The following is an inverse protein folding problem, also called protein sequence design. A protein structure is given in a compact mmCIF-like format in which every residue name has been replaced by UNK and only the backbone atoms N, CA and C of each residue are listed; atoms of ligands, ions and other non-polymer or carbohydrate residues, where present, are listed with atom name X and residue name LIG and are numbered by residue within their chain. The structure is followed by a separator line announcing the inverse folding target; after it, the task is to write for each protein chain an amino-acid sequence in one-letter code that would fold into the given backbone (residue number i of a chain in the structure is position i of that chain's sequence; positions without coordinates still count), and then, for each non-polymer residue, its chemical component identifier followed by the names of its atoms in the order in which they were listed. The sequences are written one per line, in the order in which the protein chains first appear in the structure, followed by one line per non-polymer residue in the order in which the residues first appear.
data_IF_143068290281
#
_entry.id   IF_143068290281
#
_cell.length_a   1.000
_cell.length_b   1.000
_cell.length_c   1.000
_cell.angle_alpha   90.00
_cell.angle_beta   90.00
_cell.angle_gamma   90.00
#
_symmetry.space_group_name_H-M   'P 1'
#
loop_
_entity.id
_entity.type
_entity.pdbx_description
1 polymer ?
#
# COMPACT_ATOMS: atom_id res chain seq x y z
N UNK A 1 -60.93 36.18 -72.71
CA UNK A 1 -61.25 37.31 -72.35
C UNK A 1 -62.26 36.73 -71.52
N UNK A 2 -62.43 37.55 -70.39
CA UNK A 2 -63.95 37.26 -69.62
C UNK A 2 -63.92 35.85 -68.62
N UNK A 3 -63.76 36.46 -67.22
CA UNK A 3 -64.26 36.46 -66.41
C UNK A 3 -66.02 35.17 -66.27
N UNK A 4 -65.54 34.30 -65.13
CA UNK A 4 -66.55 34.58 -63.70
C UNK A 4 -67.05 33.56 -63.30
N UNK A 5 -66.72 33.21 -61.97
CA UNK A 5 -67.24 32.91 -60.99
C UNK A 5 -67.62 31.53 -60.92
N UNK A 6 -66.92 30.47 -59.23
CA UNK A 6 -67.78 30.28 -58.35
C UNK A 6 -67.10 30.16 -57.30
N UNK A 7 -67.30 30.78 -55.70
CA UNK A 7 -66.31 30.56 -54.74
C UNK A 7 -66.14 29.08 -54.03
N UNK A 8 -65.14 28.87 -54.05
CA UNK A 8 -64.80 27.65 -52.80
C UNK A 8 -64.44 28.67 -51.15
N UNK A 9 -64.73 28.13 -50.45
CA UNK A 9 -64.32 28.43 -48.94
C UNK A 9 -63.18 27.81 -48.55
N UNK A 10 -63.07 28.89 -47.95
CA UNK A 10 -61.36 28.26 -47.12
C UNK A 10 -62.15 27.76 -45.94
N UNK A 11 -61.19 26.20 -45.55
CA UNK A 11 -60.64 26.02 -44.13
C UNK A 11 -59.21 25.36 -44.51
N UNK A 12 -58.27 26.24 -44.39
CA UNK A 12 -56.71 25.19 -43.99
C UNK A 12 -57.14 24.81 -42.63
N UNK A 13 -56.56 23.42 -42.52
CA UNK A 13 -55.24 23.24 -42.55
C UNK A 13 -54.79 21.90 -43.21
N UNK A 14 -53.51 21.79 -44.13
CA UNK A 14 -52.79 21.11 -44.59
C UNK A 14 -51.91 21.05 -43.07
N UNK A 15 -51.39 19.43 -43.10
CA UNK A 15 -50.46 18.96 -44.01
C UNK A 15 -49.67 17.83 -43.85
N UNK A 16 -50.65 16.56 -44.72
CA UNK A 16 -49.74 16.03 -45.44
C UNK A 16 -48.10 15.39 -44.64
N UNK A 17 -48.18 14.21 -44.52
CA UNK A 17 -47.46 13.54 -44.11
C UNK A 17 -45.95 13.53 -45.13
N UNK A 18 -44.53 13.55 -44.25
CA UNK A 18 -43.47 13.03 -45.43
C UNK A 18 -42.88 11.69 -44.57
N UNK A 19 -42.58 10.90 -45.12
CA UNK A 19 -41.79 9.62 -45.04
C UNK A 19 -41.18 9.42 -43.90
N UNK A 20 -41.03 7.83 -43.80
CA UNK A 20 -39.49 7.18 -43.08
C UNK A 20 -38.46 7.77 -42.66
N UNK A 21 -37.91 8.29 -41.51
CA UNK A 21 -36.64 8.52 -41.36
C UNK A 21 -36.33 6.77 -40.90
N UNK A 22 -35.12 6.48 -41.44
CA UNK A 22 -34.16 5.68 -41.27
C UNK A 22 -34.12 5.13 -39.32
N UNK A 23 -34.13 3.74 -39.21
CA UNK A 23 -33.67 3.40 -37.71
C UNK A 23 -32.30 3.88 -37.11
N UNK A 24 -32.11 4.96 -36.32
CA UNK A 24 -31.28 5.39 -35.41
C UNK A 24 -30.90 4.43 -34.46
N UNK A 25 -29.65 3.44 -34.69
CA UNK A 25 -28.94 3.01 -33.64
C UNK A 25 -29.52 3.38 -31.72
N UNK A 26 -30.07 2.56 -31.32
CA UNK A 26 -30.31 3.08 -29.83
C UNK A 26 -28.96 2.74 -29.56
N UNK A 27 -28.02 3.84 -28.91
CA UNK A 27 -26.91 2.70 -28.25
C UNK A 27 -27.78 1.69 -26.83
N UNK A 28 -26.66 0.44 -26.81
CA UNK A 28 -27.02 -0.36 -25.85
C UNK A 28 -26.83 0.23 -24.60
N UNK A 29 -27.90 -0.10 -23.85
CA UNK A 29 -27.70 0.62 -22.28
C UNK A 29 -26.77 -1.02 -21.72
N UNK A 30 -25.52 -0.61 -21.06
CA UNK A 30 -24.81 -1.26 -20.62
C UNK A 30 -25.93 -1.88 -19.33
N UNK A 31 -25.67 -3.62 -19.66
CA UNK A 31 -26.45 -4.58 -17.97
C UNK A 31 -26.19 -3.72 -16.66
N UNK A 32 -27.14 -2.96 -16.11
CA UNK A 32 -26.59 -2.69 -14.52
C UNK A 32 -25.73 -3.91 -13.77
N UNK A 33 -24.86 -3.90 -13.62
CA UNK A 33 -23.82 -4.71 -13.14
C UNK A 33 -23.98 -4.65 -11.34
N UNK A 34 -25.65 -5.02 -11.14
CA UNK A 34 -25.82 -4.92 -9.36
C UNK A 34 -24.80 -6.26 -9.22
N UNK A 35 -23.65 -6.64 -9.12
CA UNK A 35 -22.62 -7.23 -8.60
C UNK A 35 -22.01 -6.35 -7.62
N UNK A 36 -22.73 -6.63 -6.62
CA UNK A 36 -21.98 -6.40 -4.77
C UNK A 36 -20.46 -7.24 -4.49
N UNK A 37 -19.92 -7.58 -5.30
CA UNK A 37 -18.98 -7.94 -5.11
C UNK A 37 -17.95 -7.46 -3.77
N UNK A 38 -18.01 -8.22 -2.75
CA UNK A 38 -17.26 -7.89 -1.67
C UNK A 38 -15.58 -7.31 -1.65
N UNK A 39 -14.99 -6.67 -1.53
CA UNK A 39 -13.57 -6.81 -2.11
C UNK A 39 -12.27 -7.56 -1.20
N UNK A 40 -12.86 -8.76 -0.50
CA UNK A 40 -12.41 -9.58 0.19
C UNK A 40 -11.90 -10.67 -0.67
N UNK A 41 -13.32 -11.18 -1.96
CA UNK A 41 -13.21 -12.10 -2.57
C UNK A 41 -12.39 -12.27 -3.08
N UNK A 42 -11.57 -13.24 -3.07
CA UNK A 42 -10.02 -13.64 -4.26
C UNK A 42 -10.73 -14.49 -5.63
N UNK A 43 -10.70 -13.31 -7.02
CA UNK A 43 -11.30 -14.47 -7.82
C UNK A 43 -10.19 -14.75 -8.56
N UNK A 44 -10.09 -16.17 -8.77
CA UNK A 44 -9.22 -16.67 -9.97
C UNK A 44 -7.99 -16.12 -10.36
N UNK A 45 -8.72 -14.91 -11.38
CA UNK A 45 -7.33 -14.02 -11.88
C UNK A 45 -6.82 -13.71 -10.91
N UNK A 46 -7.10 -13.08 -9.69
CA UNK A 46 -6.56 -12.56 -8.57
C UNK A 46 -5.26 -13.39 -8.14
N UNK A 47 -5.77 -14.62 -7.87
CA UNK A 47 -4.74 -15.75 -7.33
C UNK A 47 -3.69 -16.48 -8.46
N UNK A 48 -3.98 -16.28 -9.60
CA UNK A 48 -3.32 -16.16 -11.08
C UNK A 48 -2.20 -15.04 -11.04
N UNK A 49 -2.63 -14.00 -10.57
CA UNK A 49 -1.73 -13.00 -10.48
C UNK A 49 -0.82 -12.56 -9.45
N UNK A 50 -0.87 -13.20 -8.72
CA UNK A 50 -0.14 -13.21 -7.25
C UNK A 50 0.88 -14.65 -7.20
N UNK A 51 0.48 -15.72 -8.10
CA UNK A 51 1.48 -16.95 -8.10
C UNK A 51 2.42 -16.22 -9.49
N UNK A 52 1.84 -15.76 -10.45
CA UNK A 52 2.89 -15.17 -11.39
C UNK A 52 4.08 -14.71 -10.53
N UNK A 53 3.64 -13.35 -9.53
CA UNK A 53 4.32 -12.71 -9.13
C UNK A 53 5.27 -12.89 -8.09
N UNK A 54 4.69 -13.92 -7.01
CA UNK A 54 5.89 -15.01 -6.49
C UNK A 54 6.95 -15.72 -7.37
N UNK A 55 6.50 -16.28 -8.75
CA UNK A 55 7.38 -16.76 -9.47
C UNK A 55 8.20 -15.98 -10.29
N UNK A 56 8.07 -14.84 -10.50
CA UNK A 56 8.46 -13.49 -11.26
C UNK A 56 9.67 -13.32 -9.95
N UNK A 57 9.31 -13.04 -8.74
CA UNK A 57 10.59 -12.36 -7.90
C UNK A 57 11.26 -12.92 -7.39
N UNK A 58 10.77 -14.96 -7.30
CA UNK A 58 11.58 -15.77 -7.07
C UNK A 58 12.73 -15.78 -8.24
N UNK A 59 12.48 -15.89 -9.22
CA UNK A 59 13.88 -15.71 -10.61
C UNK A 59 14.58 -14.32 -10.09
N UNK A 60 13.72 -13.17 -10.04
CA UNK A 60 14.68 -12.24 -9.66
C UNK A 60 15.90 -12.31 -8.52
N UNK A 61 14.81 -12.51 -7.43
CA UNK A 61 16.04 -12.81 -6.00
C UNK A 61 16.93 -13.70 -6.46
N UNK A 62 17.40 -14.82 -7.02
CA UNK A 62 18.20 -15.58 -7.52
C UNK A 62 19.07 -15.45 -8.81
N UNK A 63 18.23 -14.13 -9.56
CA UNK A 63 19.14 -13.36 -10.63
C UNK A 63 20.06 -12.13 -10.25
N UNK A 64 19.65 -12.05 -9.30
CA UNK A 64 20.74 -10.98 -8.54
C UNK A 64 21.58 -11.35 -7.90
N UNK A 65 23.22 -11.30 -8.36
CA UNK A 65 24.43 -11.97 -7.18
C UNK A 65 24.76 -10.23 -6.89
N UNK A 66 24.37 -9.19 -6.99
CA UNK A 66 25.62 -8.09 -6.54
C UNK A 66 25.15 -7.29 -4.96
N UNK A 67 25.95 -7.08 -4.62
CA UNK A 67 25.75 -6.74 -3.18
C UNK A 67 25.56 -5.15 -3.70
N UNK A 68 24.38 -4.44 -2.31
CA UNK A 68 24.40 -3.02 -2.34
C UNK A 68 24.59 -2.29 -1.30
N UNK A 69 24.05 -2.45 -0.10
CA UNK A 69 24.22 -2.01 0.96
C UNK A 69 24.43 -2.75 2.18
N UNK A 70 25.46 -2.72 3.44
CA UNK A 70 25.51 -3.46 4.29
C UNK A 70 24.61 -3.98 5.34
N UNK A 71 23.08 -3.32 5.23
CA UNK A 71 22.35 -3.33 5.89
C UNK A 71 21.78 -5.08 5.23
N UNK A 72 21.66 -5.37 4.20
CA UNK A 72 21.11 -6.37 3.61
C UNK A 72 21.20 -7.69 4.61
N UNK A 73 23.09 -7.72 5.10
CA UNK A 73 23.36 -8.80 6.01
C UNK A 73 23.48 -8.17 7.26
N UNK A 74 23.92 -6.86 7.59
CA UNK A 74 24.36 -6.84 8.88
C UNK A 74 23.09 -6.28 9.78
N UNK A 75 22.22 -5.93 9.16
CA UNK A 75 20.59 -5.21 9.91
C UNK A 75 19.91 -6.59 9.91
N UNK A 76 19.94 -7.49 9.32
CA UNK A 76 19.12 -8.46 9.02
C UNK A 76 19.52 -9.62 9.18
N UNK A 77 20.13 -10.19 8.32
CA UNK A 77 21.11 -12.12 8.16
C UNK A 77 21.82 -12.46 9.28
N UNK A 78 22.86 -11.42 9.91
CA UNK A 78 23.62 -11.53 10.77
C UNK A 78 22.81 -11.63 11.94
N UNK A 79 22.33 -10.98 12.44
CA UNK A 79 21.14 -11.04 13.80
C UNK A 79 20.37 -11.86 13.78
N UNK A 80 19.68 -12.30 12.70
CA UNK A 80 18.58 -13.79 12.50
C UNK A 80 19.67 -14.57 12.61
N UNK A 81 20.79 -15.03 12.05
CA UNK A 81 21.61 -16.16 12.23
C UNK A 81 22.14 -16.55 13.78
N UNK A 82 22.33 -15.27 14.70
CA UNK A 82 22.78 -15.12 15.94
C UNK A 82 21.59 -15.80 16.76
N UNK A 83 20.09 -15.23 16.41
CA UNK A 83 19.59 -15.39 17.06
C UNK A 83 18.66 -17.19 16.74
N UNK A 84 18.64 -17.51 15.06
CA UNK A 84 18.42 -19.23 15.33
C UNK A 84 19.74 -19.85 15.89
N UNK A 85 21.09 -19.96 15.57
CA UNK A 85 21.56 -20.55 15.95
C UNK A 85 22.53 -20.39 17.07
N UNK A 86 22.49 -19.13 17.98
CA UNK A 86 23.30 -18.93 18.89
C UNK A 86 25.15 -18.31 18.12
N UNK A 87 25.23 -17.80 19.79
CA UNK A 87 26.34 -16.49 19.33
C UNK A 87 27.70 -17.28 18.81
N UNK A 88 27.80 -18.31 19.09
CA UNK A 88 29.08 -19.06 18.95
C UNK A 88 29.59 -19.96 17.33
N UNK A 89 28.13 -19.35 16.75
CA UNK A 89 28.15 -19.83 14.95
C UNK A 89 28.89 -19.16 13.73
N UNK A 90 29.73 -17.78 14.90
CA UNK A 90 30.04 -17.18 13.83
C UNK A 90 29.26 -15.39 13.23
N UNK A 91 28.74 -15.52 13.84
CA UNK A 91 27.58 -14.21 13.65
C UNK A 91 28.05 -12.82 13.58
N UNK A 92 28.18 -12.03 12.53
CA UNK A 92 28.57 -10.54 12.91
C UNK A 92 27.55 -9.42 13.43
N UNK A 93 27.32 -9.30 14.86
CA UNK A 93 27.24 -7.89 15.43
C UNK A 93 27.59 -6.55 15.47
N UNK A 94 27.11 -5.49 14.67
CA UNK A 94 27.22 -4.68 14.60
C UNK A 94 27.07 -3.79 15.99
N UNK A 95 27.86 -2.51 15.70
CA UNK A 95 27.83 -1.54 17.03
C UNK A 95 25.96 -1.20 16.84
N UNK A 96 25.28 -0.98 16.22
CA UNK A 96 24.05 -0.27 15.86
C UNK A 96 23.19 -1.20 16.84
N UNK A 97 23.67 -2.32 17.16
CA UNK A 97 22.83 -3.63 17.81
C UNK A 97 23.22 -3.28 19.39
N UNK A 98 24.68 -3.03 19.41
CA UNK A 98 24.94 -3.16 21.01
C UNK A 98 24.29 -2.35 21.36
N UNK A 99 23.99 -0.77 20.68
CA UNK A 99 23.74 0.64 21.07
C UNK A 99 21.92 0.67 21.20
N UNK A 100 21.45 -0.71 20.64
CA UNK A 100 19.94 -1.12 20.66
C UNK A 100 19.29 0.09 20.06
N UNK A 101 20.14 0.40 18.57
CA UNK A 101 19.29 1.40 17.93
C UNK A 101 17.97 0.95 17.04
N UNK A 102 17.89 -0.68 16.60
CA UNK A 102 17.31 -0.76 16.04
C UNK A 102 16.17 -1.95 16.16
N UNK A 103 14.94 -1.83 15.92
CA UNK A 103 14.04 -3.35 16.21
C UNK A 103 14.28 -4.29 15.87
N UNK A 104 14.45 -5.22 16.84
CA UNK A 104 14.45 -7.04 16.45
C UNK A 104 13.65 -7.47 15.55
N UNK A 105 12.27 -7.25 15.25
CA UNK A 105 11.63 -7.57 14.50
C UNK A 105 11.99 -7.96 13.43
N UNK A 106 12.48 -7.32 12.55
CA UNK A 106 13.31 -7.67 11.51
C UNK A 106 14.12 -8.87 11.31
N UNK A 107 15.21 -8.94 12.08
CA UNK A 107 15.62 -9.87 12.00
C UNK A 107 15.06 -11.40 12.35
N UNK A 108 14.25 -11.04 13.30
CA UNK A 108 13.38 -12.37 14.14
C UNK A 108 12.43 -12.93 13.11
N UNK A 109 12.01 -12.33 11.99
CA UNK A 109 10.95 -12.59 10.92
C UNK A 109 12.67 -13.91 10.34
N UNK A 110 13.07 -13.41 9.98
CA UNK A 110 14.70 -14.37 9.28
C UNK A 110 15.12 -14.90 10.35
N UNK A 111 15.29 -14.77 11.50
CA UNK A 111 15.18 -15.97 12.32
C UNK A 111 14.47 -17.04 12.01
N UNK A 112 13.18 -17.01 12.58
CA UNK A 112 12.39 -17.91 12.23
C UNK A 112 12.33 -18.68 11.07
N UNK A 113 12.39 -17.95 9.66
CA UNK A 113 13.00 -18.99 8.25
C UNK A 113 14.00 -19.23 8.17
N UNK A 114 15.06 -18.75 9.11
CA UNK A 114 16.43 -19.95 9.46
C UNK A 114 16.17 -21.15 9.72
N UNK A 115 15.50 -21.23 11.53
CA UNK A 115 15.12 -22.05 11.80
C UNK A 115 14.12 -22.63 11.11
N UNK A 116 13.29 -22.71 10.48
CA UNK A 116 11.89 -23.30 9.50
C UNK A 116 13.21 -23.88 8.52
N UNK A 117 13.73 -23.69 7.86
CA UNK A 117 14.98 -24.15 7.13
C UNK A 117 15.41 -25.34 7.20
N UNK A 118 16.50 -24.80 8.50
CA UNK A 118 17.11 -25.90 9.18
C UNK A 118 16.25 -26.84 9.95
N UNK A 119 14.71 -27.01 10.48
CA UNK A 119 14.22 -27.82 10.59
C UNK A 119 14.03 -29.05 9.79
N UNK A 120 13.49 -28.23 8.56
CA UNK A 120 13.08 -29.00 6.68
C UNK A 120 14.15 -29.83 6.70
N UNK A 121 15.39 -28.98 6.70
CA UNK A 121 16.50 -29.94 6.27
C UNK A 121 17.31 -30.72 7.06
N UNK A 122 16.76 -31.31 8.53
CA UNK A 122 17.25 -32.15 9.49
C UNK A 122 15.83 -33.10 9.15
N UNK A 123 14.37 -32.54 9.08
CA UNK A 123 13.95 -33.52 8.45
C UNK A 123 13.75 -34.65 7.21
N UNK A 124 14.53 -33.95 6.13
CA UNK A 124 14.79 -34.40 5.02
C UNK A 124 16.18 -35.09 5.08
N UNK A 125 17.03 -34.98 6.02
CA UNK A 125 18.11 -35.38 6.08
C UNK A 125 19.34 -35.06 5.08
N UNK A 126 19.26 -33.79 4.52
CA UNK A 126 20.34 -33.32 3.57
C UNK A 126 21.45 -33.16 4.02
N UNK A 127 22.52 -33.28 2.54
CA UNK A 127 23.58 -33.17 2.56
C UNK A 127 24.15 -31.81 3.59
N UNK A 128 25.30 -31.76 4.15
CA UNK A 128 25.67 -30.94 4.42
C UNK A 128 26.20 -29.44 3.41
N UNK A 129 26.44 -29.93 2.61
CA UNK A 129 25.83 -29.12 0.79
C UNK A 129 24.62 -28.35 0.71
N UNK A 130 23.81 -29.35 0.43
CA UNK A 130 22.09 -29.00 0.26
C UNK A 130 21.61 -28.27 1.61
N UNK A 131 22.08 -28.40 2.77
CA UNK A 131 21.61 -28.04 3.82
C UNK A 131 22.23 -26.40 3.63
N UNK A 132 23.38 -26.40 3.55
CA UNK A 132 23.60 -24.89 3.11
C UNK A 132 23.20 -24.29 2.28
N UNK A 133 23.07 -24.25 1.01
CA UNK A 133 22.34 -24.37 -0.13
C UNK A 133 20.92 -23.61 0.06
N UNK A 134 19.99 -24.30 1.08
CA UNK A 134 18.71 -23.75 1.77
C UNK A 134 19.01 -23.02 2.88
N UNK A 135 19.38 -22.68 3.31
CA UNK A 135 19.80 -21.68 4.41
C UNK A 135 20.25 -20.45 3.68
N UNK A 136 21.17 -20.82 2.87
CA UNK A 136 20.94 -19.18 1.52
C UNK A 136 20.20 -18.91 0.58
N UNK A 137 18.99 -20.00 0.38
CA UNK A 137 17.99 -19.66 -0.52
C UNK A 137 16.82 -18.74 0.64
N UNK A 138 16.64 -19.58 1.64
CA UNK A 138 15.57 -19.45 2.76
C UNK A 138 15.26 -17.74 2.74
N UNK A 139 15.99 -17.45 3.15
CA UNK A 139 16.04 -15.62 3.55
C UNK A 139 15.26 -15.13 2.32
N UNK A 140 16.13 -15.15 1.06
CA UNK A 140 15.62 -14.75 -0.51
C UNK A 140 14.61 -15.21 -0.75
N UNK A 141 13.90 -16.52 -0.67
CA UNK A 141 12.80 -16.66 -0.72
C UNK A 141 11.57 -16.05 -0.11
N UNK A 142 11.90 -16.31 1.43
CA UNK A 142 11.23 -15.30 2.06
C UNK A 142 10.68 -13.53 1.43
N UNK A 143 11.92 -13.05 1.29
CA UNK A 143 11.84 -12.05 0.79
C UNK A 143 11.31 -12.09 -0.46
N UNK A 144 11.80 -12.59 -1.71
CA UNK A 144 10.65 -12.36 -3.20
C UNK A 144 9.17 -12.55 -3.16
N UNK A 145 8.83 -13.47 -1.74
CA UNK A 145 6.80 -13.45 -0.94
C UNK A 145 6.78 -11.95 -0.57
N UNK A 146 7.53 -11.52 0.08
CA UNK A 146 7.52 -10.50 0.84
C UNK A 146 7.26 -8.94 -0.66
N UNK A 147 8.10 -9.14 -1.44
CA UNK A 147 8.18 -8.44 -2.75
C UNK A 147 7.04 -8.49 -3.51
N UNK A 148 6.85 -9.61 -3.94
CA UNK A 148 5.17 -10.33 -4.99
C UNK A 148 4.35 -9.71 -3.70
N UNK A 149 3.96 -9.58 -2.76
CA UNK A 149 2.87 -9.29 -1.74
C UNK A 149 3.21 -7.68 -2.50
N UNK A 150 3.68 -6.94 -1.98
CA UNK A 150 4.09 -5.87 -2.27
C UNK A 150 3.35 -5.42 -4.27
N UNK A 151 3.95 -5.70 -4.72
CA UNK A 151 2.98 -5.74 -6.04
C UNK A 151 1.94 -6.04 -5.96
N UNK A 152 1.50 -7.08 -5.71
CA UNK A 152 0.16 -7.50 -5.76
C UNK A 152 -0.70 -6.68 -4.91
N UNK A 153 -0.34 -6.25 -3.69
CA UNK A 153 -1.19 -4.66 -2.89
C UNK A 153 -0.99 -3.80 -3.22
N UNK A 154 -0.02 -2.99 -4.31
CA UNK A 154 -0.41 -1.98 -5.24
C UNK A 154 -0.80 -2.48 -6.54
N UNK A 155 -1.57 -3.43 -6.77
CA UNK A 155 -2.03 -3.64 -8.14
C UNK A 155 -3.34 -3.41 -7.76
N UNK A 156 -3.83 -4.27 -6.15
CA UNK A 156 -5.09 -4.47 -5.78
C UNK A 156 -5.83 -2.67 -5.35
N UNK A 157 -4.56 -2.14 -4.79
CA UNK A 157 -4.73 -0.31 -4.33
C UNK A 157 -4.95 0.57 -5.77
N UNK A 158 -4.20 -0.12 -7.06
CA UNK A 158 -5.01 0.53 -7.85
C UNK A 158 -6.17 0.38 -8.41
N UNK A 159 -6.46 -0.92 -8.66
CA UNK A 159 -7.59 -1.39 -8.72
C UNK A 159 -8.80 -0.84 -8.09
N UNK A 160 -8.29 -1.05 -6.64
CA UNK A 160 -9.28 0.12 -5.88
C UNK A 160 -9.47 1.64 -6.27
N UNK A 161 -8.79 2.49 -6.45
CA UNK A 161 -8.63 3.19 -6.89
C UNK A 161 -9.30 3.80 -8.03
N UNK A 162 -8.72 3.19 -9.04
CA UNK A 162 -9.26 3.74 -10.80
C UNK A 162 -10.30 2.29 -11.38
N UNK A 163 -10.40 1.55 -10.60
CA UNK A 163 -11.69 0.07 -10.87
C UNK A 163 -11.01 -0.95 -11.20
N UNK A 164 -11.54 -1.82 -10.85
CA UNK A 164 -11.36 -2.93 -11.43
C UNK A 164 -10.78 -3.66 -12.85
N UNK A 165 -11.39 -2.82 -13.58
CA UNK A 165 -11.33 -3.29 -15.28
C UNK A 165 -10.64 -1.71 -15.61
N UNK A 166 -9.55 -1.50 -15.12
CA UNK A 166 -9.45 0.00 -15.29
C UNK A 166 -7.69 -0.38 -15.81
N UNK A 167 -7.38 0.41 -17.35
CA UNK A 167 -6.38 0.30 -18.12
C UNK A 167 -5.33 0.88 -16.47
N UNK A 168 -5.41 1.96 -16.24
CA UNK A 168 -4.56 2.14 -14.91
C UNK A 168 -3.98 1.13 -14.13
N UNK A 169 -4.88 0.51 -13.58
CA UNK A 169 -4.47 -0.65 -12.52
C UNK A 169 -3.35 -1.70 -12.62
N UNK A 170 -3.66 -2.18 -14.34
CA UNK A 170 -2.93 -3.00 -15.35
C UNK A 170 -1.16 -1.81 -15.10
N UNK A 171 -1.41 -0.89 -15.99
CA UNK A 171 -0.45 -0.17 -15.65
C UNK A 171 0.48 0.07 -14.67
N UNK A 172 -0.37 0.24 -13.59
CA UNK A 172 0.26 0.04 -12.50
C UNK A 172 1.38 -1.01 -11.87
N UNK A 173 0.41 -2.79 -12.26
CA UNK A 173 0.76 -3.40 -12.09
C UNK A 173 1.94 -3.54 -13.09
N UNK A 174 2.10 -3.61 -15.03
CA UNK A 174 3.47 -3.62 -15.35
C UNK A 174 4.22 -2.82 -14.54
N UNK A 175 4.14 -1.11 -14.29
CA UNK A 175 5.33 -0.43 -13.74
C UNK A 175 6.01 -1.19 -12.56
N UNK A 176 5.03 -2.08 -11.51
CA UNK A 176 6.21 -2.05 -10.40
C UNK A 176 6.74 -3.57 -11.06
N UNK A 177 6.53 -4.77 -11.99
CA UNK A 177 7.34 -5.76 -12.53
C UNK A 177 8.16 -5.38 -13.20
N UNK A 178 8.07 -4.13 -14.18
CA UNK A 178 9.06 -3.66 -15.24
C UNK A 178 10.38 -2.38 -14.44
N UNK A 179 9.88 -2.05 -13.31
CA UNK A 179 10.44 -0.80 -12.55
C UNK A 179 12.35 -1.43 -12.15
N UNK A 180 13.10 -1.14 -12.98
CA UNK A 180 14.47 -1.39 -12.74
C UNK A 180 15.18 -1.38 -11.08
N UNK A 181 14.35 -0.14 -10.37
CA UNK A 181 14.68 0.09 -9.12
C UNK A 181 13.72 -1.00 -8.06
N UNK A 182 12.54 -1.21 -8.97
CA UNK A 182 11.93 -2.80 -7.47
C UNK A 182 12.75 -3.63 -8.19
N UNK A 183 13.20 -4.47 -9.31
CA UNK A 183 13.79 -5.66 -9.89
C UNK A 183 15.22 -5.15 -8.84
N UNK A 184 15.68 -4.03 -8.63
CA UNK A 184 17.40 -3.98 -7.53
C UNK A 184 17.00 -4.22 -6.42
N UNK A 185 15.91 -3.54 -5.26
CA UNK A 185 16.40 -3.24 -4.28
C UNK A 185 14.55 -4.37 -3.66
N UNK A 186 13.70 -4.86 -4.31
CA UNK A 186 12.88 -5.09 -3.35
C UNK A 186 12.69 -6.57 -3.13
N UNK A 187 13.57 -7.89 -3.42
CA UNK A 187 14.20 -9.24 -3.24
C UNK A 187 15.52 -8.99 -2.35
N UNK A 188 15.65 -8.07 -1.92
CA UNK A 188 17.16 -7.73 -0.67
C UNK A 188 16.56 -7.57 0.74
N UNK A 189 17.26 -7.79 1.50
CA UNK A 189 16.88 -8.39 2.52
C UNK A 189 16.81 -6.73 3.65
N UNK A 190 16.18 -5.82 2.83
CA UNK A 190 16.20 -4.51 3.33
C UNK A 190 14.90 -4.36 4.32
N UNK A 191 14.73 -3.60 5.58
CA UNK A 191 14.04 -3.54 6.49
C UNK A 191 12.95 -2.39 5.73
N UNK A 192 13.61 -1.47 4.64
CA UNK A 192 12.74 -0.66 4.24
C UNK A 192 11.85 -1.33 2.83
N UNK A 193 12.02 -2.20 2.38
CA UNK A 193 11.23 -3.27 1.36
C UNK A 193 10.08 -3.45 2.18
N UNK A 194 10.57 -4.32 3.37
CA UNK A 194 9.27 -4.97 4.25
C UNK A 194 8.47 -3.93 4.87
N UNK A 195 8.69 -3.22 5.23
CA UNK A 195 8.28 -1.55 5.24
C UNK A 195 7.44 -1.03 4.65
N UNK A 196 7.94 -1.02 3.73
CA UNK A 196 7.37 -0.29 2.00
C UNK A 196 6.09 -1.53 1.78
N UNK A 197 6.06 -2.58 1.89
CA UNK A 197 5.34 -4.00 1.59
C UNK A 197 3.93 -3.56 2.65
N UNK A 198 4.20 -3.68 3.80
CA UNK A 198 3.44 -3.96 5.05
C UNK A 198 2.36 -2.65 5.03
N UNK A 199 2.77 -1.22 4.43
CA UNK A 199 2.82 -0.28 4.03
C UNK A 199 1.54 0.49 3.36
N UNK A 200 2.29 -0.61 2.12
CA UNK A 200 1.55 -0.87 0.82
C UNK A 200 -0.36 -1.50 1.08
N UNK A 201 0.16 -2.71 2.29
CA UNK A 201 -1.09 -3.51 2.49
C UNK A 201 -1.66 -2.85 3.16
N UNK A 202 -1.29 -2.12 4.22
CA UNK A 202 -1.85 -1.39 5.21
C UNK A 202 -3.09 -0.44 4.62
N UNK A 203 -2.35 0.56 3.37
CA UNK A 203 -2.92 1.22 2.53
C UNK A 203 -4.10 1.01 1.82
N UNK A 204 -4.31 -0.62 1.25
CA UNK A 204 -5.43 -0.87 0.99
C UNK A 204 -6.13 -1.27 2.13
N UNK A 205 -6.25 -1.73 3.35
CA UNK A 205 -6.68 -1.79 4.08
C UNK A 205 -7.81 -0.32 4.28
N UNK A 206 -6.64 0.40 4.57
CA UNK A 206 -7.25 1.81 4.70
C UNK A 206 -8.77 2.25 4.45
N UNK A 207 -9.86 2.28 5.72
CA UNK A 207 -11.01 2.79 5.63
C UNK A 207 -11.20 4.54 4.39
N UNK A 208 -10.70 3.87 3.29
CA UNK A 208 -11.37 4.94 2.25
C UNK A 208 -12.71 5.99 2.87
N UNK A 209 -13.46 4.59 2.68
CA UNK A 209 -14.72 5.29 2.76
C UNK A 209 -15.01 6.20 4.04
N UNK A 210 -14.21 6.12 4.70
CA UNK A 210 -14.09 7.39 5.75
C UNK A 210 -13.72 8.74 5.90
N UNK A 211 -13.01 9.14 5.18
CA UNK A 211 -12.51 10.07 4.42
C UNK A 211 -13.71 10.84 3.96
N UNK A 212 -15.15 10.32 4.09
CA UNK A 212 -16.32 11.40 2.94
C UNK A 212 -17.53 11.35 3.84
N UNK A 213 -18.26 12.05 3.97
CA UNK A 213 -19.60 12.88 4.69
C UNK A 213 -19.99 11.85 3.73
N UNK A 214 -20.97 10.61 4.38
CA UNK A 214 -22.17 10.10 3.60
C UNK A 214 -23.78 11.25 4.40
N UNK A 215 -23.98 11.95 3.06
CA UNK A 215 -25.77 12.10 3.73
C UNK A 215 -26.55 11.13 3.21
N UNK A 216 -26.92 10.66 4.72
CA UNK A 216 -27.87 9.52 4.58
C UNK A 216 -28.72 9.78 4.21
N UNK A 217 -29.73 9.39 3.12
CA UNK A 217 -31.01 9.63 2.55
C UNK A 217 -31.69 8.30 3.90
N UNK A 218 -32.61 9.21 4.53
CA UNK A 218 -33.43 8.62 5.48
C UNK A 218 -34.65 8.44 4.46
N UNK A 219 -34.60 6.53 4.26
CA UNK A 219 -35.62 5.87 3.40
C UNK A 219 -36.57 5.36 4.47
N UNK A 220 -38.03 5.11 4.94
CA UNK A 220 -38.95 4.71 5.55
C UNK A 220 -39.34 3.60 5.91
N UNK A 221 -39.28 2.73 7.11
CA UNK A 221 -39.98 1.66 7.64
C UNK A 221 -40.51 0.26 6.62
N UNK A 222 -40.01 -0.65 6.33
CA UNK A 222 -40.17 -1.77 6.85
C UNK A 222 -39.08 -2.74 6.45
N UNK A 223 -37.95 -2.28 5.45
CA UNK A 223 -36.44 -3.15 5.27
C UNK A 223 -35.74 -2.81 6.61
N UNK A 224 -35.96 -2.10 8.01
CA UNK A 224 -35.08 -1.73 9.00
C UNK A 224 -34.61 -2.81 9.22
N UNK A 225 -35.12 -4.24 9.66
CA UNK A 225 -34.54 -4.94 10.71
C UNK A 225 -33.37 -5.92 9.79
N UNK A 226 -33.72 -6.35 8.59
CA UNK A 226 -32.64 -6.42 7.86
C UNK A 226 -31.62 -5.87 7.56
N UNK A 227 -31.96 -4.63 6.90
CA UNK A 227 -31.01 -3.07 6.80
C UNK A 227 -30.16 -3.56 7.94
N UNK A 228 -30.68 -3.46 9.21
CA UNK A 228 -30.07 -2.89 10.75
C UNK A 228 -29.11 -4.65 10.87
N UNK A 229 -29.05 -5.01 10.73
CA UNK A 229 -28.12 -6.85 10.50
C UNK A 229 -27.32 -6.33 9.76
N UNK A 230 -27.45 -5.85 8.48
CA UNK A 230 -26.53 -6.18 7.27
C UNK A 230 -25.36 -4.57 7.93
N UNK A 231 -26.09 -3.17 8.17
CA UNK A 231 -25.78 -2.44 8.25
C UNK A 231 -24.48 -2.57 9.70
N UNK A 232 -24.75 -3.39 10.61
CA UNK A 232 -24.06 -3.82 11.88
C UNK A 232 -23.08 -4.52 11.48
N UNK A 233 -23.36 -5.53 10.35
CA UNK A 233 -22.37 -6.24 9.82
C UNK A 233 -20.75 -5.35 9.05
N UNK A 234 -21.74 -4.61 8.13
CA UNK A 234 -20.56 -3.97 7.24
C UNK A 234 -19.66 -2.51 8.43
N UNK A 235 -20.70 -2.25 9.44
CA UNK A 235 -19.49 -1.48 10.10
C UNK A 235 -18.77 -2.36 10.94
N UNK A 236 -18.61 -3.60 11.24
CA UNK A 236 -18.11 -4.39 12.02
C UNK A 236 -16.95 -4.64 11.36
N UNK A 237 -17.36 -5.18 9.87
CA UNK A 237 -15.92 -5.31 9.16
C UNK A 237 -15.14 -4.18 8.52
N UNK A 238 -15.76 -3.04 8.78
CA UNK A 238 -14.81 -1.69 8.60
C UNK A 238 -13.94 -1.43 9.31
N UNK A 239 -14.71 -1.74 10.81
CA UNK A 239 -13.93 -1.22 11.64
C UNK A 239 -12.61 -2.71 12.05
N UNK A 240 -12.52 -4.00 11.59
CA UNK A 240 -11.33 -4.84 11.92
C UNK A 240 -11.00 -4.52 10.39
N UNK A 241 -11.15 -4.00 9.15
CA UNK A 241 -10.18 -3.81 8.28
C UNK A 241 -9.48 -2.78 8.67
N UNK A 242 -9.93 -1.51 9.66
CA UNK A 242 -9.08 -0.18 10.07
C UNK A 242 -8.74 -0.90 11.09
N UNK A 243 -8.78 -1.69 12.33
CA UNK A 243 -7.31 -2.71 12.95
C UNK A 243 -6.67 -3.02 12.65
N UNK A 244 -6.78 -3.77 11.36
CA UNK A 244 -5.40 -4.36 10.51
C UNK A 244 -4.33 -3.43 9.94
N UNK A 245 -4.98 -2.44 9.16
CA UNK A 245 -4.20 -0.95 8.78
C UNK A 245 -3.54 -0.71 9.63
N UNK A 246 -4.74 -0.40 11.23
CA UNK A 246 -3.23 0.41 12.18
C UNK A 246 -2.27 -0.12 13.10
N UNK A 247 -2.60 -2.06 12.75
CA UNK A 247 -1.45 -2.40 13.54
C UNK A 247 -0.71 -2.99 12.37
N UNK A 248 -0.86 -2.76 11.30
CA UNK A 248 0.04 -2.63 10.25
C UNK A 248 1.04 -1.81 10.15
N UNK A 249 0.07 -0.49 9.83
CA UNK A 249 0.74 0.83 10.36
C UNK A 249 1.64 1.21 11.32
N UNK A 250 1.38 0.76 12.57
CA UNK A 250 2.47 0.37 13.73
C UNK A 250 3.76 0.27 13.44
N UNK A 251 3.34 -1.48 13.24
CA UNK A 251 4.68 -2.22 12.44
C UNK A 251 5.35 -1.44 11.95
N UNK A 252 5.02 -0.93 10.84
CA UNK A 252 5.63 0.13 10.17
C UNK A 252 6.50 1.06 10.33
N UNK A 253 5.70 1.80 11.31
CA UNK A 253 6.58 2.71 12.04
C UNK A 253 7.05 2.34 13.23
N UNK A 254 7.28 0.73 13.59
CA UNK A 254 8.30 0.43 15.00
C UNK A 254 9.78 -0.13 13.72
N UNK A 255 9.30 -0.42 12.71
CA UNK A 255 10.06 -0.77 11.59
C UNK A 255 11.31 0.33 11.09
N UNK A 256 10.46 1.51 10.82
CA UNK A 256 10.71 2.69 10.61
C UNK A 256 10.11 4.19 10.92
N UNK A 257 10.62 4.27 12.39
CA UNK A 257 9.99 5.86 12.58
C UNK A 257 9.62 7.11 11.95
N UNK A 258 10.24 6.88 10.23
CA UNK A 258 9.63 7.95 9.09
C UNK A 258 8.39 7.88 8.55
N UNK A 259 7.91 6.64 8.98
CA UNK A 259 6.59 5.92 8.29
C UNK A 259 5.59 6.60 9.32
N UNK A 260 5.95 6.97 10.16
CA UNK A 260 4.68 8.11 10.85
C UNK A 260 4.21 9.36 10.05
N UNK A 261 4.92 9.70 8.94
CA UNK A 261 4.61 10.83 8.09
C UNK A 261 3.58 10.37 7.09
N UNK A 262 3.58 9.37 6.81
CA UNK A 262 2.41 8.93 5.91
C UNK A 262 0.97 9.06 6.81
N UNK A 263 1.13 8.05 7.78
CA UNK A 263 -0.02 8.21 8.45
C UNK A 263 -0.32 9.23 9.29
N UNK A 264 0.30 10.41 9.60
CA UNK A 264 0.15 11.41 10.27
C UNK A 264 -0.71 12.34 8.58
N UNK A 265 -0.18 12.41 7.56
CA UNK A 265 -0.82 13.05 6.60
C UNK A 265 -1.80 12.52 6.63
N UNK A 266 -2.54 11.38 5.94
CA UNK A 266 -3.74 10.77 5.92
C UNK A 266 -4.52 10.34 7.06
N UNK A 267 -3.87 10.80 8.20
CA UNK A 267 -5.11 10.65 9.42
C UNK A 267 -5.08 12.26 9.85
N UNK A 268 -4.94 13.04 9.21
CA UNK A 268 -4.87 14.54 9.31
C UNK A 268 -6.20 14.75 8.12
N UNK A 269 -5.82 14.58 7.03
CA UNK A 269 -6.55 14.65 6.18
C UNK A 269 -8.18 14.20 6.66
N UNK A 270 -8.21 12.68 6.90
CA UNK A 270 -9.43 11.92 7.54
C UNK A 270 -10.01 12.83 9.28
N UNK A 271 -9.31 13.16 9.79
CA UNK A 271 -9.75 14.14 11.09
C UNK A 271 -10.19 15.01 10.42
N UNK A 272 -9.79 16.10 9.29
CA UNK A 272 -10.99 17.36 9.25
C UNK A 272 -12.22 16.40 8.08
N UNK A 273 -12.16 15.77 7.64
CA UNK A 273 -13.37 15.54 6.99
C UNK A 273 -14.49 14.15 7.33
N UNK A 274 -14.05 13.52 8.76
CA UNK A 274 -15.13 12.98 9.22
C UNK A 274 -15.67 13.72 10.34
N UNK A 275 -16.83 13.02 10.75
CA UNK A 275 -17.99 13.19 12.23
C UNK A 275 -17.11 12.97 13.66
N UNK A 276 -17.47 14.14 14.40
CA UNK A 276 -16.95 13.82 15.75
C UNK A 276 -16.93 11.68 16.50
N UNK A 277 -18.27 11.56 15.99
CA UNK A 277 -17.93 10.35 16.27
C UNK A 277 -16.67 9.32 15.60
N UNK A 278 -16.89 9.40 14.35
CA UNK A 278 -15.19 8.66 13.56
C UNK A 278 -14.40 9.24 14.23
N UNK A 279 -13.60 10.27 14.61
CA UNK A 279 -12.67 11.12 15.37
C UNK A 279 -12.81 9.76 16.41
N UNK A 280 -13.49 9.59 17.27
CA UNK A 280 -13.04 9.39 18.44
C UNK A 280 -13.05 7.96 18.08
N UNK A 281 -13.72 7.57 17.22
CA UNK A 281 -13.35 5.63 16.67
C UNK A 281 -11.80 5.85 16.21
N UNK A 282 -11.04 6.58 15.98
CA UNK A 282 -10.15 6.88 15.10
C UNK A 282 -9.08 6.89 16.39
N UNK A 283 -9.26 7.49 16.67
CA UNK A 283 -8.25 8.00 17.97
C UNK A 283 -8.44 6.67 18.61
N UNK A 284 -9.62 5.96 19.03
CA UNK A 284 -9.56 4.95 20.00
C UNK A 284 -8.72 3.66 19.65
N UNK A 285 -9.19 3.42 18.34
CA UNK A 285 -7.92 2.53 17.67
C UNK A 285 -6.77 2.57 17.40
N UNK A 286 -6.34 4.19 16.95
CA UNK A 286 -4.99 4.43 16.83
C UNK A 286 -4.51 3.79 18.37
N UNK A 287 -5.26 4.34 19.39
CA UNK A 287 -4.23 4.10 20.62
C UNK A 287 -4.42 2.82 21.06
N UNK A 288 -5.67 1.64 20.98
CA UNK A 288 -5.53 0.11 21.28
C UNK A 288 -4.55 -0.15 20.19
N UNK A 289 -4.34 -0.64 18.93
CA UNK A 289 -3.23 -0.41 17.87
C UNK A 289 -2.04 -0.40 18.01
N UNK A 290 -1.85 0.45 18.37
CA UNK A 290 -0.33 1.61 18.36
C UNK A 290 -0.39 0.93 19.62
N UNK A 291 -0.46 1.33 21.26
CA UNK A 291 0.11 0.43 22.65
C UNK A 291 0.52 -0.95 22.20
N UNK A 292 -1.12 -1.68 21.39
CA UNK A 292 -0.97 -3.15 21.70
C UNK A 292 0.46 -3.46 20.51
N UNK A 293 1.02 -3.05 19.44
CA UNK A 293 1.81 -3.66 18.60
C UNK A 293 3.32 -2.68 19.37
N UNK A 294 3.42 -1.61 19.89
CA UNK A 294 4.10 -1.06 20.72
C UNK A 294 4.29 -1.79 21.87
N UNK A 295 4.00 -2.14 22.52
CA UNK A 295 4.16 -2.78 23.93
C UNK A 295 4.47 -4.48 23.50
N UNK A 296 3.76 -4.94 22.23
CA UNK A 296 4.51 -6.43 21.81
C UNK A 296 5.96 -6.21 21.31
N UNK A 297 6.21 -5.26 20.35
CA UNK A 297 8.13 -4.68 20.04
C UNK A 297 8.78 -4.49 21.48
N UNK A 298 8.61 -3.90 22.60
CA UNK A 298 9.29 -3.77 23.68
C UNK A 298 9.62 -5.04 24.25
N UNK A 299 8.77 -5.36 24.70
CA UNK A 299 8.74 -7.22 25.15
C UNK A 299 9.46 -8.18 24.46
N UNK A 300 9.30 -7.92 22.42
CA UNK A 300 10.22 -8.47 21.68
C UNK A 300 11.73 -8.29 21.82
N UNK A 301 12.13 -7.10 21.85
CA UNK A 301 13.24 -6.13 22.07
C UNK A 301 13.80 -6.87 23.45
N UNK A 302 13.13 -6.88 24.52
CA UNK A 302 13.23 -7.06 25.56
C UNK A 302 13.90 -8.30 25.56
N UNK A 303 13.47 -8.97 25.05
CA UNK A 303 13.84 -10.42 25.04
C UNK A 303 15.15 -10.99 24.12
N UNK A 304 15.63 -9.82 22.98
CA UNK A 304 16.79 -9.84 22.10
C UNK A 304 17.64 -8.82 22.66
N UNK A 305 17.61 -7.90 23.65
CA UNK A 305 18.84 -7.43 24.12
C UNK A 305 19.04 -7.62 25.16
N UNK A 306 18.01 -8.03 26.26
CA UNK A 306 17.73 -8.60 27.47
C UNK A 306 18.05 -7.53 29.00
N UNK A 307 17.54 -6.25 28.06
CA UNK A 307 17.29 -5.44 28.76
C UNK A 307 15.92 -4.88 28.32
N UNK A 308 15.29 -3.41 29.21
CA UNK A 308 14.02 -2.79 28.55
C UNK A 308 14.81 -1.42 27.93
N UNK A 309 14.51 -2.03 26.49
CA UNK A 309 15.09 -0.88 25.48
C UNK A 309 13.75 -0.40 24.62
N UNK A 310 13.41 0.53 24.53
CA UNK A 310 13.01 1.15 23.44
C UNK A 310 13.34 1.71 21.66
N UNK A 311 13.87 0.84 21.03
CA UNK A 311 14.76 1.28 20.00
C UNK A 311 14.00 2.62 19.13
N UNK A 312 12.90 2.91 18.52
CA UNK A 312 12.97 4.04 17.88
C UNK A 312 12.99 5.35 18.61
N UNK A 313 13.31 5.13 19.80
CA UNK A 313 13.43 6.29 20.64
C UNK A 313 15.18 6.89 20.70
N UNK A 314 15.73 5.51 20.87
CA UNK A 314 16.99 5.38 21.33
C UNK A 314 17.67 6.05 19.66
N UNK A 315 16.88 5.52 18.43
CA UNK A 315 17.38 5.94 16.93
C UNK A 315 17.12 7.36 17.22
N UNK A 316 15.91 8.31 17.27
CA UNK A 316 15.68 9.25 16.94
C UNK A 316 16.90 9.87 18.02
N UNK A 317 16.76 10.03 19.45
CA UNK A 317 17.67 10.94 20.33
C UNK A 317 19.06 10.30 19.36
N UNK A 318 19.84 8.92 19.34
CA UNK A 318 21.03 8.98 18.20
C UNK A 318 20.98 9.90 17.13
N UNK A 319 20.46 9.98 16.15
CA UNK A 319 20.21 10.76 15.13
C UNK A 319 20.12 12.49 15.68
N UNK A 320 19.56 12.75 16.72
CA UNK A 320 19.47 14.59 17.04
C UNK A 320 20.53 14.83 17.63
N UNK A 321 21.13 13.85 18.63
CA UNK A 321 22.38 14.08 19.56
C UNK A 321 23.20 14.03 19.13
N UNK A 322 23.46 12.64 17.93
CA UNK A 322 24.63 12.78 18.02
C UNK A 322 25.24 13.00 16.18
N UNK A 323 23.75 13.73 15.41
CA UNK A 323 24.09 13.90 14.24
C UNK A 323 24.60 13.13 12.98
N UNK A 324 24.55 12.09 13.39
CA UNK A 324 25.31 10.24 12.63
C UNK A 324 25.05 10.46 11.06
N UNK A 325 24.08 11.66 10.97
CA UNK A 325 23.77 12.06 9.39
C UNK A 325 24.96 12.51 8.79
N UNK A 326 25.63 13.49 8.89
CA UNK A 326 26.61 13.96 9.09
C UNK A 326 27.90 13.15 8.80
N UNK A 327 27.99 11.99 9.25
CA UNK A 327 29.29 11.19 9.01
C UNK A 327 28.75 10.10 7.74
N UNK A 328 27.56 9.91 7.57
CA UNK A 328 27.64 9.29 6.20
C UNK A 328 27.25 10.68 5.19
N UNK A 329 27.39 11.21 5.24
CA UNK A 329 27.70 12.54 4.20
C UNK A 329 26.16 12.97 3.94
N UNK A 330 26.15 14.76 3.47
CA UNK A 330 25.07 15.34 3.37
C UNK A 330 24.46 15.65 2.06
N UNK A 331 23.23 15.45 1.99
CA UNK A 331 22.81 15.35 0.68
C UNK A 331 21.95 17.22 0.42
N UNK A 332 21.62 17.46 -0.47
CA UNK A 332 21.26 18.91 -0.83
C UNK A 332 19.41 18.48 -0.68
N UNK A 333 19.18 19.74 -0.05
CA UNK A 333 17.97 19.84 0.04
C UNK A 333 16.48 19.68 -1.16
N UNK A 334 17.08 19.30 -1.86
CA UNK A 334 16.29 19.10 -3.37
C UNK A 334 17.14 17.68 -3.80
N UNK A 335 17.53 17.27 -3.00
CA UNK A 335 18.23 15.52 -3.33
C UNK A 335 16.61 14.45 -3.22
N UNK A 336 15.81 14.77 -3.30
CA UNK A 336 14.61 13.56 -2.98
C UNK A 336 13.48 13.94 -4.07
N UNK A 337 13.92 15.29 -4.99
CA UNK A 337 13.00 16.31 -5.97
C UNK A 337 14.03 15.70 -7.28
N UNK A 338 15.34 16.08 -7.35
CA UNK A 338 16.36 16.53 -8.36
C UNK A 338 16.82 14.89 -8.47
N UNK A 339 17.07 14.12 -7.22
CA UNK A 339 18.05 12.65 -7.41
C UNK A 339 17.02 11.38 -7.08
N UNK A 340 16.84 11.76 -5.94
CA UNK A 340 15.46 10.35 -5.77
C UNK A 340 14.61 10.22 -6.70
N UNK A 341 13.30 10.69 -6.99
CA UNK A 341 12.09 10.79 -8.01
C UNK A 341 13.24 10.50 -9.45
N UNK A 342 14.25 10.97 -10.37
CA UNK A 342 14.61 10.18 -11.19
C UNK A 342 14.63 9.10 -11.02
N UNK A 343 15.43 8.90 -9.90
CA UNK A 343 16.32 7.09 -9.81
C UNK A 343 15.44 6.49 -9.74
N UNK A 344 14.52 6.34 -8.43
CA UNK A 344 12.89 5.73 -8.33
C UNK A 344 12.63 5.37 -9.41
N UNK A 345 11.82 6.44 -10.59
CA UNK A 345 10.89 6.28 -11.14
C UNK A 345 11.54 6.12 -12.46
N UNK A 346 13.12 6.58 -12.66
CA UNK A 346 13.73 6.07 -13.95
C UNK A 346 12.56 6.63 -15.36
N UNK A 347 12.40 5.98 -16.46
CA UNK A 347 11.84 5.96 -17.54
C UNK A 347 10.42 6.64 -17.17
N UNK A 348 9.79 6.57 -16.26
CA UNK A 348 8.58 6.84 -15.35
C UNK A 348 8.17 8.25 -15.12
N UNK A 349 9.04 8.69 -15.07
CA UNK A 349 9.45 10.16 -14.22
C UNK A 349 8.44 11.24 -14.76
N UNK A 350 8.15 11.07 -16.20
CA UNK A 350 7.59 12.49 -17.12
C UNK A 350 5.89 12.05 -16.53
N UNK A 351 5.75 10.62 -16.98
CA UNK A 351 4.15 10.15 -16.50
C UNK A 351 4.02 10.65 -14.88
N UNK A 352 4.61 9.99 -13.64
CA UNK A 352 4.53 10.37 -13.00
C UNK A 352 3.90 11.97 -12.33
N UNK A 353 4.86 12.92 -13.07
CA UNK A 353 5.07 14.23 -12.41
C UNK A 353 3.50 14.40 -13.06
N UNK A 354 3.42 13.71 -14.99
CA UNK A 354 2.02 14.31 -15.08
C UNK A 354 0.88 14.00 -14.35
N UNK A 355 0.87 12.68 -14.13
CA UNK A 355 -0.27 12.25 -13.10
C UNK A 355 -0.26 12.50 -11.82
N UNK A 356 0.71 12.94 -11.03
CA UNK A 356 0.68 13.97 -9.34
C UNK A 356 0.10 15.00 -9.97
N UNK A 357 0.51 15.93 -11.23
CA UNK A 357 -0.28 17.15 -11.34
C UNK A 357 -1.71 17.31 -11.35
N UNK A 358 -2.46 15.97 -12.15
CA UNK A 358 -3.77 15.74 -12.36
C UNK A 358 -4.14 15.34 -11.43
N UNK A 359 -3.77 15.01 -10.59
CA UNK A 359 -4.35 14.32 -9.55
C UNK A 359 -4.75 15.23 -8.09
N UNK A 360 -3.62 16.33 -8.42
CA UNK A 360 -3.59 17.73 -7.31
C UNK A 360 -4.81 18.47 -7.92
N UNK A 361 -4.87 18.51 -9.30
CA UNK A 361 -5.58 19.47 -9.73
C UNK A 361 -6.85 19.64 -10.41
N UNK A 362 -7.21 18.20 -10.64
CA UNK A 362 -8.62 17.63 -11.05
C UNK A 362 -9.50 17.29 -9.93
N UNK A 363 -9.84 17.65 -8.82
CA UNK A 363 -10.97 16.72 -7.89
C UNK A 363 -12.18 17.17 -8.66
N UNK A 364 -13.18 15.75 -9.26
CA UNK A 364 -13.65 15.60 -9.63
C UNK A 364 -15.46 16.15 -8.90
N UNK A 365 -16.07 17.20 -9.07
CA UNK A 365 -17.15 17.65 -7.92
C UNK A 365 -18.44 16.76 -8.10
N UNK A 366 -18.75 15.55 -8.57
CA UNK A 366 -19.97 14.72 -8.45
C UNK A 366 -19.58 13.85 -8.89
N UNK A 367 -20.63 12.50 -8.40
CA UNK A 367 -20.24 10.58 -8.80
C UNK A 367 -19.34 10.18 -8.09
N UNK A 368 -19.89 8.56 -8.48
CA UNK A 368 -18.50 8.05 -8.07
C UNK A 368 -16.96 8.18 -8.36
N UNK A 369 -16.99 8.77 -9.52
CA UNK A 369 -15.39 9.09 -9.64
C UNK A 369 -15.02 10.20 -8.78
N UNK A 370 -15.69 11.14 -7.82
CA UNK A 370 -15.43 12.04 -6.72
C UNK A 370 -14.28 11.31 -5.80
N UNK A 371 -14.72 10.24 -5.60
CA UNK A 371 -14.18 9.05 -4.29
C UNK A 371 -12.74 8.58 -4.93
N UNK A 372 -13.05 8.18 -6.40
CA UNK A 372 -11.26 7.84 -6.74
C UNK A 372 -10.79 9.18 -6.62
N UNK A 373 -11.13 10.47 -7.30
CA UNK A 373 -10.18 11.67 -7.41
C UNK A 373 -9.48 12.03 -5.95
N UNK A 374 -10.51 11.86 -5.23
CA UNK A 374 -10.14 12.51 -3.60
C UNK A 374 -9.04 11.40 -3.13
N UNK A 375 -8.97 10.11 -3.29
CA UNK A 375 -8.02 8.43 -2.93
C UNK A 375 -6.91 9.58 -3.74
N UNK A 376 -6.83 9.74 -4.91
CA UNK A 376 -5.85 10.31 -6.07
C UNK A 376 -5.21 11.26 -5.32
N UNK A 377 -6.15 12.54 -4.60
CA UNK A 377 -5.64 13.52 -4.14
C UNK A 377 -4.81 13.27 -2.72
N UNK A 378 -5.45 12.47 -2.01
CA UNK A 378 -4.97 11.92 -0.55
C UNK A 378 -3.43 11.32 -0.81
N UNK A 379 -3.51 10.51 -1.46
CA UNK A 379 -2.31 9.82 -1.98
C UNK A 379 -1.04 10.33 -2.88
N UNK A 380 -1.09 11.50 -3.60
CA UNK A 380 -0.51 12.26 -4.18
C UNK A 380 -0.12 13.61 -2.81
N UNK A 381 -0.83 14.13 -2.05
CA UNK A 381 -0.34 14.70 -1.22
C UNK A 381 0.48 13.97 -0.11
N UNK A 382 0.38 12.29 0.08
CA UNK A 382 1.21 11.70 0.87
C UNK A 382 2.64 11.72 0.09
N UNK A 383 2.97 11.68 -1.09
CA UNK A 383 4.10 11.46 -1.70
C UNK A 383 4.63 12.47 -1.88
N UNK A 384 3.83 13.61 -1.94
CA UNK A 384 4.52 15.36 -2.03
C UNK A 384 4.70 15.96 -0.60
N UNK A 385 4.15 15.00 0.68
CA UNK A 385 4.67 15.37 2.41
C UNK A 385 6.22 15.27 2.49
N UNK A 386 6.29 13.70 1.99
CA UNK A 386 7.70 13.18 2.22
C UNK A 386 8.91 13.57 1.80
N UNK A 387 9.17 14.37 0.88
CA UNK A 387 10.38 14.86 0.76
C UNK A 387 10.67 16.42 1.65
N UNK A 388 9.63 16.87 2.42
CA UNK A 388 9.35 17.83 2.93
C UNK A 388 10.09 18.23 4.24
N UNK A 389 10.28 16.99 4.87
CA UNK A 389 10.71 16.81 6.28
C UNK A 389 12.01 16.11 6.65
N UNK A 390 12.56 15.83 5.44
CA UNK A 390 13.95 15.64 5.60
C UNK A 390 15.07 16.92 5.13
N UNK A 391 14.15 18.39 4.81
CA UNK A 391 14.55 19.04 4.66
C UNK A 391 14.95 19.91 6.04
N UNK A 392 14.52 19.60 6.95
CA UNK A 392 14.74 20.08 8.64
C UNK A 392 15.72 19.36 9.43
N UNK A 393 16.07 17.98 9.43
CA UNK A 393 16.86 17.58 9.99
C UNK A 393 18.00 16.54 9.32
N UNK A 394 18.39 17.15 8.31
CA UNK A 394 19.75 16.85 7.30
C UNK A 394 21.03 17.98 7.61
#
# INVERSE_FOLDING_TARGET
MSSSRRRRSYTSSSSSSPSRPTSRLRPHSPPSSNTKTSPTSITPLSTNILLFLIAFRLVNTFTVRTFFQPDEFFQSLEPAWQIAFGENQGAWITWEWRHQLRSSIHPLLFAAVYSAADVVAQLLRLSPASHADLLVAAPKTAQAVIAALGDFYTWKLARYVYGARSYEAWATLALTVVSPWQWFCSTRTLSNCLETTITIVALYLWPWSWSFVTTGHKETTRAASRERGQRSQEVSDSLQRLRQCLSLAAVACVLRPTNVLIWMSLAGVAWFRTSWDRRRILVREVLLCGCAVLGLSSVVDRLFYGSWTFPPLKFLYFNIAQSLAVFYGRNDWHYYVSQGFPLLLTTALPFALVGLYRALTQVRTSGLGQLQSLVQAQLALCDSSIPSYHLSTS
#
